data_IF_684421763943
#
_entry.id   IF_684421763943
#
_cell.length_a   1.000
_cell.length_b   1.000
_cell.length_c   1.000
_cell.angle_alpha   90.00
_cell.angle_beta   90.00
_cell.angle_gamma   90.00
#
_symmetry.space_group_name_H-M   'P 1'
#
loop_
_entity.id
_entity.type
_entity.pdbx_description
1 polymer ?
#
# COMPACT_ATOMS: atom_id res chain seq x y z
N UNK A 1 -20.06 13.88 -9.17
CA UNK A 1 -19.00 13.48 -10.22
C UNK A 1 -18.77 11.74 -9.90
N UNK A 2 -18.74 11.12 -11.12
CA UNK A 2 -17.62 10.11 -10.63
C UNK A 2 -16.78 10.41 -10.40
N UNK A 3 -16.08 9.99 -9.29
CA UNK A 3 -14.43 10.04 -8.73
C UNK A 3 -14.28 8.72 -9.28
N UNK A 4 -12.89 9.20 -10.15
CA UNK A 4 -12.93 8.13 -10.88
C UNK A 4 -11.22 7.65 -9.72
N UNK A 5 -11.61 6.77 -8.95
CA UNK A 5 -10.31 6.02 -8.25
C UNK A 5 -8.84 6.23 -9.03
N UNK A 6 -8.02 6.45 -9.27
CA UNK A 6 -6.91 6.20 -9.61
C UNK A 6 -6.10 5.53 -8.78
N UNK A 7 -5.81 4.28 -9.37
CA UNK A 7 -4.67 3.21 -8.49
C UNK A 7 -3.64 3.71 -9.09
N UNK A 8 -2.64 3.60 -8.44
CA UNK A 8 -1.26 3.71 -8.60
C UNK A 8 -0.12 2.60 -8.38
N UNK A 9 0.94 2.05 -8.50
CA UNK A 9 1.68 0.96 -8.44
C UNK A 9 3.19 1.90 -7.26
N UNK A 10 3.50 1.25 -6.39
CA UNK A 10 4.54 1.64 -5.57
C UNK A 10 5.32 0.12 -5.04
N UNK A 11 6.62 0.33 -4.86
CA UNK A 11 7.60 -0.83 -4.65
C UNK A 11 7.42 -0.45 -2.86
N UNK A 12 7.30 -1.58 -2.00
CA UNK A 12 7.05 -1.40 -0.65
C UNK A 12 8.61 -1.42 0.02
N UNK A 13 8.56 -0.13 0.74
CA UNK A 13 9.91 -0.41 1.24
C UNK A 13 9.95 -0.73 2.78
N UNK A 14 9.02 -0.94 3.48
CA UNK A 14 8.77 -1.38 4.82
C UNK A 14 7.32 -1.50 4.94
N UNK A 15 6.89 -2.66 6.38
CA UNK A 15 5.77 -2.57 6.90
C UNK A 15 5.58 -2.39 8.18
N UNK A 16 4.49 -1.77 8.93
CA UNK A 16 4.80 -2.30 10.55
C UNK A 16 3.69 -2.56 10.89
N UNK A 17 3.40 -3.93 12.05
CA UNK A 17 2.06 -3.92 12.66
C UNK A 17 1.96 -3.11 13.27
N UNK A 18 0.22 -1.71 13.86
CA UNK A 18 -0.06 -0.90 14.86
C UNK A 18 -1.50 -1.11 14.76
N UNK A 19 -1.69 -1.13 16.34
CA UNK A 19 -3.49 -1.35 16.57
C UNK A 19 -4.30 -2.37 16.13
N UNK A 20 -3.57 -3.39 15.61
CA UNK A 20 -4.11 -4.55 14.56
C UNK A 20 -4.30 -4.55 13.24
N UNK A 21 -3.63 -3.05 12.33
CA UNK A 21 -3.93 -3.21 11.57
C UNK A 21 -2.19 -3.43 11.17
N UNK A 22 -2.44 -3.76 9.42
CA UNK A 22 -0.77 -3.76 8.90
C UNK A 22 -0.39 -2.80 7.68
N UNK A 23 0.13 -1.48 8.26
CA UNK A 23 0.97 -0.48 7.57
C UNK A 23 2.19 -0.83 6.48
N UNK A 24 1.76 -0.38 5.31
CA UNK A 24 2.78 -0.33 4.34
C UNK A 24 3.37 1.09 4.20
N UNK A 25 4.81 1.35 3.80
CA UNK A 25 4.91 2.22 3.48
C UNK A 25 6.17 1.81 1.93
N UNK A 26 6.44 2.66 0.93
CA UNK A 26 6.79 2.28 -0.06
C UNK A 26 6.71 3.47 -0.93
N UNK A 27 7.34 3.74 -1.87
CA UNK A 27 7.48 4.29 -3.24
C UNK A 27 7.24 4.23 -4.42
N UNK A 28 6.65 5.13 -5.25
CA UNK A 28 6.03 5.34 -6.75
C UNK A 28 6.96 5.66 -7.61
N UNK A 29 6.33 4.77 -8.47
CA UNK A 29 7.47 4.70 -9.83
C UNK A 29 7.52 6.44 -10.74
N UNK A 30 6.64 7.21 -9.85
CA UNK A 30 6.89 9.33 -10.42
C UNK A 30 7.78 9.39 -9.42
N UNK A 31 8.17 9.00 -8.36
CA UNK A 31 8.62 9.31 -7.15
C UNK A 31 7.77 9.94 -6.18
N UNK A 32 6.61 9.33 -6.10
CA UNK A 32 5.93 9.39 -4.79
C UNK A 32 6.32 8.31 -3.29
N UNK A 33 6.04 9.28 -2.39
CA UNK A 33 5.78 8.77 -1.13
C UNK A 33 4.84 8.49 -0.94
N UNK A 34 4.55 6.93 -0.22
CA UNK A 34 3.74 6.67 0.65
C UNK A 34 4.26 5.80 1.57
N UNK A 35 3.36 6.76 3.09
CA UNK A 35 3.50 6.20 4.13
C UNK A 35 2.51 5.68 4.77
N UNK A 36 2.72 4.77 5.45
CA UNK A 36 1.47 4.21 6.93
C UNK A 36 0.12 3.63 5.78
N UNK A 37 0.31 3.42 4.78
CA UNK A 37 -0.89 2.88 3.90
C UNK A 37 -1.28 1.83 4.08
N UNK A 38 -3.07 1.42 4.64
CA UNK A 38 -3.60 0.25 5.25
C UNK A 38 -3.23 -0.86 4.19
N UNK A 39 -2.58 -1.49 4.60
CA UNK A 39 -2.79 -2.88 4.12
C UNK A 39 -4.19 -3.99 3.96
N UNK A 40 -4.96 -3.99 2.53
CA UNK A 40 -5.75 -4.94 2.93
C UNK A 40 -5.50 -6.31 2.07
N UNK A 41 -5.42 -7.34 2.91
CA UNK A 41 -5.33 -8.70 2.03
C UNK A 41 -6.51 -9.37 1.64
N UNK A 42 -6.76 -10.14 0.67
CA UNK A 42 -7.94 -11.04 0.86
C UNK A 42 -7.52 -12.32 1.58
N UNK A 43 -8.79 -12.46 2.58
CA UNK A 43 -8.87 -13.22 3.75
C UNK A 43 -7.96 -14.52 3.33
N UNK A 44 -7.33 -14.94 4.62
CA UNK A 44 -6.59 -16.30 4.68
C UNK A 44 -5.21 -16.08 4.58
N UNK A 45 -4.40 -15.49 3.80
CA UNK A 45 -3.20 -15.68 4.07
C UNK A 45 -2.58 -14.35 5.27
N UNK A 46 -2.18 -14.96 6.34
CA UNK A 46 -1.47 -13.97 7.45
C UNK A 46 0.59 -13.43 6.89
N UNK A 47 0.49 -12.75 5.81
CA UNK A 47 1.73 -12.98 4.87
C UNK A 47 2.44 -11.41 5.20
N UNK A 48 3.13 -10.88 5.78
CA UNK A 48 3.81 -9.55 5.37
C UNK A 48 4.44 -9.04 3.98
N UNK A 49 3.89 -8.25 3.24
CA UNK A 49 4.67 -8.35 1.96
C UNK A 49 6.04 -8.06 1.97
N UNK A 50 7.09 -8.56 1.25
CA UNK A 50 8.48 -8.65 1.31
C UNK A 50 8.71 -7.17 0.91
N UNK A 51 9.93 -6.16 1.60
CA UNK A 51 10.54 -5.34 1.31
C UNK A 51 10.52 -5.38 -0.53
N UNK A 52 10.41 -4.47 -1.77
CA UNK A 52 10.51 -4.66 -3.01
C UNK A 52 9.52 -5.23 -3.62
N UNK A 53 8.33 -5.74 -3.35
CA UNK A 53 7.20 -6.18 -3.49
C UNK A 53 6.36 -4.85 -4.05
N UNK A 54 5.77 -5.58 -5.22
CA UNK A 54 4.62 -4.29 -5.64
C UNK A 54 3.18 -4.41 -5.14
N UNK A 55 3.36 -3.05 -4.36
CA UNK A 55 1.76 -2.45 -3.69
C UNK A 55 1.27 -2.05 -5.56
N UNK A 56 -0.38 -1.89 -5.00
CA UNK A 56 -1.55 -1.12 -5.92
C UNK A 56 -2.31 -0.25 -5.02
N UNK A 57 -2.02 1.10 -4.98
CA UNK A 57 -2.78 1.98 -3.89
C UNK A 57 -3.88 2.58 -4.65
N UNK A 58 -5.53 2.64 -4.28
CA UNK A 58 -6.01 3.71 -4.33
C UNK A 58 -6.05 4.82 -4.06
N UNK A 59 -5.90 5.83 -4.71
CA UNK A 59 -5.27 7.41 -4.31
C UNK A 59 -6.97 7.64 -4.65
N UNK A 60 -7.44 8.67 -3.28
CA UNK A 60 -8.73 9.11 -3.66
C UNK A 60 -8.18 10.97 -3.46
N UNK A 61 -8.15 11.68 -4.38
CA UNK A 61 -7.99 13.30 -4.23
C UNK A 61 -8.32 13.98 -2.79
#
# INVERSE_FOLDING_TARGET
MKSSAHLTRFEIDSSRFDNGQLLISGRGLAGETFKDLLYVQPHGAASRPPKGAIGVAMVMP
#
